data_IF_618892522486
#
_entry.id   IF_618892522486
#
_cell.length_a   1.000
_cell.length_b   1.000
_cell.length_c   1.000
_cell.angle_alpha   90.00
_cell.angle_beta   90.00
_cell.angle_gamma   90.00
#
_symmetry.space_group_name_H-M   'P 1'
#
loop_
_entity.id
_entity.type
_entity.pdbx_description
1 polymer ?
#
# COMPACT_ATOMS: atom_id res chain seq x y z
N UNK A 1 -9.41 1.92 -17.18
CA UNK A 1 -10.52 1.46 -17.97
C UNK A 1 -11.66 2.58 -16.68
N UNK A 2 -11.09 3.31 -15.95
CA UNK A 2 -11.99 4.30 -15.05
C UNK A 2 -11.64 5.57 -15.93
N UNK A 3 -10.87 5.97 -16.65
CA UNK A 3 -10.40 7.13 -16.83
C UNK A 3 -10.60 7.23 -18.77
N UNK A 4 -10.70 5.76 -19.52
CA UNK A 4 -10.94 5.93 -20.47
C UNK A 4 -12.69 6.49 -21.22
N UNK A 5 -12.49 7.35 -21.84
CA UNK A 5 -14.07 8.17 -22.30
C UNK A 5 -13.88 9.48 -21.90
N UNK A 6 -13.48 9.89 -21.03
CA UNK A 6 -13.70 11.13 -20.57
C UNK A 6 -12.93 12.62 -21.66
N UNK A 7 -14.29 13.23 -21.98
CA UNK A 7 -13.86 14.10 -23.20
C UNK A 7 -14.33 15.70 -22.42
N UNK A 8 -13.38 16.28 -22.47
CA UNK A 8 -13.44 17.94 -22.32
C UNK A 8 -13.57 18.49 -23.88
N UNK A 9 -14.64 19.10 -24.46
CA UNK A 9 -14.56 19.44 -25.74
C UNK A 9 -13.69 18.35 -26.46
N UNK A 10 -12.74 18.80 -26.96
CA UNK A 10 -11.81 18.26 -27.99
C UNK A 10 -10.75 17.48 -27.45
N UNK A 11 -10.33 18.13 -25.78
CA UNK A 11 -9.81 16.87 -24.99
C UNK A 11 -10.11 15.50 -25.10
N UNK A 12 -9.20 14.38 -25.29
CA UNK A 12 -9.99 13.07 -25.03
C UNK A 12 -8.90 12.51 -24.09
N UNK A 13 -9.18 11.77 -23.27
CA UNK A 13 -7.98 11.42 -22.06
C UNK A 13 -8.54 9.75 -22.73
N UNK A 14 -7.55 8.60 -22.98
CA UNK A 14 -7.78 7.13 -22.80
C UNK A 14 -6.49 6.66 -22.47
N UNK A 15 -6.91 5.72 -21.48
CA UNK A 15 -6.32 4.73 -20.95
C UNK A 15 -5.68 3.68 -21.64
N UNK A 16 -4.68 3.08 -22.02
CA UNK A 16 -3.86 2.06 -22.59
C UNK A 16 -3.46 0.68 -21.58
N UNK A 17 -4.01 0.90 -19.90
CA UNK A 17 -3.60 0.16 -19.02
C UNK A 17 -4.22 -1.20 -19.52
N UNK A 18 -3.05 -2.26 -19.50
CA UNK A 18 -3.32 -4.19 -20.21
C UNK A 18 -3.75 -4.95 -18.48
N UNK A 19 -4.64 -5.48 -18.71
CA UNK A 19 -5.15 -6.24 -17.79
C UNK A 19 -4.09 -6.97 -17.05
N UNK A 20 -3.13 -7.90 -18.02
CA UNK A 20 -1.55 -8.41 -17.76
C UNK A 20 -0.82 -7.75 -16.78
N UNK A 21 -0.82 -6.37 -16.46
CA UNK A 21 0.00 -5.84 -16.21
C UNK A 21 -0.79 -5.54 -14.46
N UNK A 22 -1.45 -5.29 -14.34
CA UNK A 22 -1.91 -5.51 -12.92
C UNK A 22 -2.04 -6.66 -12.11
N UNK A 23 -2.36 -7.79 -12.72
CA UNK A 23 -1.93 -9.25 -12.81
C UNK A 23 -0.68 -9.66 -12.37
N UNK A 24 0.39 -8.94 -13.08
CA UNK A 24 1.76 -9.26 -12.47
C UNK A 24 1.71 -8.44 -11.17
N UNK A 25 1.53 -7.17 -11.26
CA UNK A 25 1.72 -6.50 -9.77
C UNK A 25 1.23 -7.01 -8.69
N UNK A 26 0.22 -8.03 -8.59
CA UNK A 26 -0.26 -9.00 -7.69
C UNK A 26 0.46 -9.96 -7.28
N UNK A 27 1.00 -10.80 -8.43
CA UNK A 27 1.84 -11.87 -8.39
C UNK A 27 2.93 -11.27 -7.51
N UNK A 28 3.39 -10.00 -7.90
CA UNK A 28 4.79 -9.81 -7.03
C UNK A 28 4.44 -9.44 -5.45
N UNK A 29 3.37 -8.91 -5.48
CA UNK A 29 2.79 -8.73 -3.43
C UNK A 29 2.65 -10.10 -3.21
N UNK A 30 2.36 -10.89 -4.10
CA UNK A 30 1.57 -12.03 -3.36
C UNK A 30 3.29 -12.92 -3.03
N UNK A 31 4.23 -12.79 -3.92
CA UNK A 31 5.44 -13.15 -3.60
C UNK A 31 6.39 -12.80 -2.37
N UNK A 32 5.83 -11.35 -2.37
CA UNK A 32 6.90 -10.44 -1.08
C UNK A 32 6.29 -11.01 -0.23
N UNK A 33 4.84 -11.22 0.04
CA UNK A 33 3.84 -11.64 1.43
C UNK A 33 4.31 -13.04 1.78
N UNK A 34 4.30 -14.14 0.96
CA UNK A 34 4.79 -15.57 0.90
C UNK A 34 6.42 -15.73 1.78
N UNK A 35 7.07 -14.65 0.70
CA UNK A 35 8.40 -14.76 1.23
C UNK A 35 8.84 -14.04 2.68
N UNK A 36 7.95 -13.04 3.26
CA UNK A 36 7.71 -12.58 4.35
C UNK A 36 7.55 -13.93 5.54
N UNK A 37 6.25 -14.20 5.37
CA UNK A 37 5.84 -15.27 5.85
C UNK A 37 6.91 -16.20 6.39
N UNK A 38 7.97 -16.73 5.32
CA UNK A 38 8.58 -17.45 5.60
C UNK A 38 9.41 -17.45 6.27
N UNK A 39 10.44 -16.14 5.94
CA UNK A 39 11.43 -15.84 7.15
C UNK A 39 10.68 -15.32 8.44
N UNK A 40 9.34 -14.75 8.64
CA UNK A 40 8.65 -14.69 10.31
C UNK A 40 8.73 -15.84 10.82
N UNK A 41 7.98 -17.17 9.96
CA UNK A 41 8.39 -18.52 10.58
C UNK A 41 9.21 -19.12 10.74
N UNK A 42 10.29 -18.58 10.15
CA UNK A 42 11.58 -18.88 10.83
C UNK A 42 12.52 -18.36 12.00
N UNK A 43 12.28 -16.93 11.76
CA UNK A 43 11.96 -16.32 13.03
C UNK A 43 11.52 -16.55 14.03
N UNK A 44 10.18 -17.13 14.39
CA UNK A 44 9.60 -17.79 15.43
C UNK A 44 9.96 -19.10 15.65
N UNK A 45 10.58 -19.51 14.79
CA UNK A 45 11.10 -21.31 14.93
C UNK A 45 12.43 -20.96 16.33
N UNK A 46 13.61 -20.21 15.21
CA UNK A 46 14.60 -19.69 16.08
C UNK A 46 14.57 -18.93 17.27
N UNK A 47 13.65 -18.10 17.39
CA UNK A 47 13.30 -17.60 19.01
C UNK A 47 12.96 -18.69 19.85
N UNK A 48 12.19 -19.69 19.30
CA UNK A 48 11.38 -20.86 20.15
C UNK A 48 12.78 -21.89 20.95
N UNK A 49 13.85 -22.33 19.72
CA UNK A 49 14.76 -23.27 20.33
C UNK A 49 15.21 -22.11 20.97
N UNK A 50 16.05 -20.81 20.62
CA UNK A 50 16.78 -20.21 22.07
C UNK A 50 16.26 -20.03 23.05
N UNK A 51 14.80 -20.26 23.48
CA UNK A 51 14.05 -19.65 24.77
C UNK A 51 13.83 -21.22 25.48
N UNK A 52 13.75 -22.24 24.60
CA UNK A 52 14.10 -23.99 25.44
C UNK A 52 15.26 -24.15 25.89
N UNK A 53 16.40 -23.41 24.89
CA UNK A 53 18.11 -23.88 25.45
C UNK A 53 18.57 -23.09 26.78
N UNK A 54 17.67 -21.93 26.78
CA UNK A 54 17.89 -21.08 28.11
C UNK A 54 16.92 -21.90 29.66
N UNK A 55 15.87 -22.14 29.08
CA UNK A 55 15.44 -23.23 29.93
C UNK A 55 16.07 -24.59 30.42
N UNK A 56 17.21 -24.84 29.60
CA UNK A 56 17.65 -26.46 29.78
C UNK A 56 16.56 -27.26 29.52
N UNK A 57 15.33 -27.51 28.84
CA UNK A 57 14.66 -28.42 28.63
C UNK A 57 14.71 -28.91 26.93
N UNK A 58 14.65 -30.04 26.64
CA UNK A 58 14.58 -30.77 25.43
C UNK A 58 13.54 -29.86 24.66
N UNK A 59 13.79 -29.26 23.27
CA UNK A 59 12.85 -28.45 22.41
C UNK A 59 11.38 -28.91 22.23
N UNK A 60 11.69 -30.58 22.46
CA UNK A 60 9.92 -31.48 22.00
C UNK A 60 9.50 -31.51 23.00
N UNK A 61 9.97 -31.30 24.11
CA UNK A 61 8.97 -31.12 25.87
C UNK A 61 8.27 -29.55 26.21
N UNK A 62 9.44 -29.03 25.80
CA UNK A 62 9.18 -27.11 25.69
C UNK A 62 8.07 -27.14 25.33
N UNK A 63 7.82 -27.51 23.96
CA UNK A 63 6.94 -27.49 23.38
C UNK A 63 5.34 -28.28 23.34
N UNK A 64 5.82 -28.67 24.53
CA UNK A 64 4.42 -29.92 24.33
C UNK A 64 4.11 -29.30 25.79
N UNK A 65 4.91 -28.45 26.77
CA UNK A 65 4.49 -27.63 28.04
C UNK A 65 3.45 -26.40 27.75
N UNK A 66 2.72 -26.65 28.59
CA UNK A 66 1.52 -25.89 28.62
C UNK A 66 2.18 -24.78 28.67
N UNK A 67 3.86 -24.20 29.24
CA UNK A 67 4.42 -23.24 29.85
C UNK A 67 5.15 -22.38 28.48
N UNK A 68 5.06 -23.05 27.42
CA UNK A 68 5.23 -22.57 26.04
C UNK A 68 4.89 -20.82 25.85
N UNK A 69 3.42 -21.39 25.93
CA UNK A 69 2.75 -20.02 25.51
C UNK A 69 2.51 -18.66 26.75
N UNK A 70 2.82 -19.18 28.05
CA UNK A 70 2.91 -18.07 29.25
C UNK A 70 4.87 -17.76 29.22
N UNK A 71 5.64 -18.38 28.44
CA UNK A 71 7.05 -17.83 28.59
C UNK A 71 7.22 -16.31 28.03
N UNK A 72 7.55 -15.79 29.28
CA UNK A 72 7.85 -13.70 28.95
C UNK A 72 8.66 -13.81 28.06
N UNK A 73 9.89 -14.65 27.60
CA UNK A 73 11.17 -14.31 26.85
C UNK A 73 10.70 -14.06 25.45
N UNK A 74 9.77 -15.62 25.22
CA UNK A 74 8.82 -15.77 24.17
C UNK A 74 8.65 -14.70 23.70
N UNK A 75 7.48 -14.76 24.36
CA UNK A 75 5.99 -13.02 24.04
C UNK A 75 6.99 -11.96 23.96
N UNK A 76 7.60 -11.67 24.44
CA UNK A 76 8.63 -10.69 24.12
C UNK A 76 9.42 -10.94 22.56
N UNK A 77 10.10 -11.78 22.31
CA UNK A 77 11.02 -11.83 21.25
C UNK A 77 9.76 -12.15 19.73
N UNK A 78 8.33 -12.80 19.90
CA UNK A 78 7.29 -12.48 19.09
C UNK A 78 7.10 -10.99 19.20
N UNK A 79 6.72 -10.59 19.94
CA UNK A 79 6.30 -9.36 19.69
C UNK A 79 6.44 -8.40 18.99
N UNK A 80 8.65 -8.59 19.03
CA UNK A 80 9.44 -7.65 18.23
C UNK A 80 9.26 -7.97 17.14
N UNK A 81 9.29 -9.78 16.69
CA UNK A 81 9.30 -9.80 15.93
C UNK A 81 8.35 -9.27 14.82
N UNK A 82 6.59 -9.57 15.40
CA UNK A 82 5.73 -9.60 14.74
C UNK A 82 5.70 -7.64 14.50
N UNK A 83 6.47 -6.41 15.17
CA UNK A 83 6.70 -5.02 15.08
C UNK A 83 7.03 -5.24 13.38
N UNK A 84 8.26 -5.80 13.38
CA UNK A 84 9.11 -6.09 12.43
C UNK A 84 8.57 -6.74 11.03
N UNK A 85 8.08 -7.30 11.39
CA UNK A 85 6.94 -7.79 10.09
C UNK A 85 6.06 -7.31 9.79
N UNK A 86 5.00 -6.76 10.83
CA UNK A 86 3.89 -5.65 10.33
C UNK A 86 4.84 -4.57 9.72
N UNK A 87 5.79 -3.80 9.74
CA UNK A 87 6.57 -3.03 9.70
C UNK A 87 7.20 -2.90 7.96
N UNK A 88 7.67 -4.31 7.63
CA UNK A 88 8.56 -4.87 6.39
C UNK A 88 7.08 -5.18 6.00
N UNK A 89 5.68 -5.72 6.04
CA UNK A 89 4.84 -6.03 5.28
C UNK A 89 3.94 -4.27 4.90
N UNK A 90 4.18 -3.32 5.95
CA UNK A 90 3.31 -1.97 5.58
C UNK A 90 4.48 -1.60 4.23
N UNK A 91 5.82 -1.17 4.13
CA UNK A 91 6.58 -1.26 3.53
C UNK A 91 6.24 -1.67 1.74
N UNK A 92 6.20 -2.75 1.93
CA UNK A 92 6.25 -4.07 0.56
C UNK A 92 4.65 -3.11 -0.13
N UNK A 93 3.68 -3.49 0.98
CA UNK A 93 2.49 -2.51 0.18
C UNK A 93 2.17 -1.12 -0.44
N UNK A 94 2.90 -0.20 0.61
CA UNK A 94 3.13 1.34 -0.18
C UNK A 94 4.05 1.20 -1.13
N UNK A 95 5.07 0.69 -1.15
CA UNK A 95 6.23 0.63 -2.10
C UNK A 95 5.61 0.00 -3.73
N UNK A 96 5.12 -1.52 -3.66
CA UNK A 96 4.85 -2.26 -4.78
C UNK A 96 3.12 -2.14 -5.05
N UNK A 97 2.49 -2.28 -4.28
CA UNK A 97 0.77 -2.39 -4.11
C UNK A 97 0.75 -0.79 -4.86
N UNK A 98 0.77 0.55 -3.83
CA UNK A 98 0.66 1.34 -4.12
C UNK A 98 1.36 2.78 -5.24
N UNK A 99 2.62 2.50 -4.93
CA UNK A 99 3.20 3.28 -5.49
C UNK A 99 3.51 3.09 -7.64
N UNK A 100 3.54 1.77 -7.30
CA UNK A 100 3.85 0.95 -8.90
C UNK A 100 2.45 0.95 -9.17
N UNK A 101 1.56 0.87 -8.67
CA UNK A 101 0.09 0.86 -9.63
C UNK A 101 -0.08 2.71 -9.68
N UNK A 102 -0.01 3.41 -8.89
CA UNK A 102 -0.08 4.88 -9.21
C UNK A 102 0.81 4.91 -10.65
N UNK A 103 2.43 4.52 -10.16
CA UNK A 103 3.04 5.39 -11.76
C UNK A 103 2.20 4.13 -12.99
N UNK A 104 1.71 3.61 -12.92
CA UNK A 104 1.50 2.98 -14.12
C UNK A 104 -0.14 3.17 -14.53
N UNK A 105 -0.44 3.40 -13.86
CA UNK A 105 -1.79 4.38 -13.91
C UNK A 105 -1.31 5.77 -14.98
N UNK A 106 -0.29 6.47 -14.13
CA UNK A 106 -0.01 8.06 -14.32
C UNK A 106 0.71 7.65 -16.02
N UNK A 107 1.09 6.59 -16.17
CA UNK A 107 2.23 6.40 -17.38
C UNK A 107 1.13 6.15 -18.76
N UNK A 108 0.51 5.10 -18.05
CA UNK A 108 -1.11 4.81 -19.03
C UNK A 108 -1.89 5.75 -19.38
N UNK A 109 -2.02 7.28 -18.75
CA UNK A 109 -2.91 8.26 -19.04
C UNK A 109 -2.13 8.85 -20.61
N UNK A 110 -2.95 8.47 -21.99
CA UNK A 110 -2.42 10.05 -22.89
C UNK A 110 -4.07 10.54 -23.01
N UNK A 111 -3.19 11.75 -23.02
CA UNK A 111 -4.22 13.11 -23.35
C UNK A 111 -4.04 13.35 -24.63
N UNK A 112 -5.14 13.27 -25.16
CA UNK A 112 -5.25 13.81 -26.85
C UNK A 112 -5.91 15.13 -27.18
N UNK A 113 -5.21 16.21 -27.86
CA UNK A 113 -6.15 17.23 -28.32
C UNK A 113 -6.26 18.31 -27.33
N UNK A 114 -4.51 18.23 -26.31
CA UNK A 114 -4.47 19.55 -25.60
C UNK A 114 -4.34 20.47 -26.21
N UNK A 115 -3.96 20.90 -28.06
CA UNK A 115 -4.39 21.42 -28.64
C UNK A 115 -5.18 22.39 -28.43
N UNK A 116 -6.22 21.74 -28.97
CA UNK A 116 -7.70 22.45 -28.63
C UNK A 116 -8.00 23.11 -27.42
N UNK A 117 -7.67 22.64 -26.40
CA UNK A 117 -7.91 23.13 -24.92
C UNK A 117 -6.63 24.95 -24.86
N UNK A 118 -5.92 24.58 -25.60
CA UNK A 118 -4.61 25.86 -25.69
C UNK A 118 -5.11 27.13 -26.37
N UNK A 119 -6.54 26.51 -27.24
CA UNK A 119 -6.85 27.76 -27.88
C UNK A 119 -8.71 28.29 -27.34
N UNK A 120 -9.02 27.97 -26.23
CA UNK A 120 -9.77 28.22 -25.26
C UNK A 120 -9.20 29.07 -24.54
N UNK A 121 -9.63 30.47 -25.36
CA UNK A 121 -9.41 32.03 -24.65
C UNK A 121 -10.68 31.36 -23.35
N UNK A 122 -9.99 32.00 -21.86
CA UNK A 122 -10.13 32.11 -20.92
C UNK A 122 -11.60 32.82 -20.99
N UNK A 123 -12.85 32.47 -21.10
CA UNK A 123 -14.20 33.34 -20.90
C UNK A 123 -14.79 32.75 -19.55
N UNK A 124 -14.22 32.07 -18.86
CA UNK A 124 -14.85 32.28 -17.77
C UNK A 124 -13.69 33.57 -16.34
N UNK A 125 -15.10 34.30 -15.94
CA UNK A 125 -14.22 35.33 -14.72
C UNK A 125 -13.85 34.57 -13.54
N UNK A 126 -12.63 34.40 -13.99
CA UNK A 126 -11.58 34.20 -13.17
C UNK A 126 -11.51 34.35 -11.41
N UNK A 127 -12.33 35.43 -11.27
CA UNK A 127 -12.98 35.75 -9.62
C UNK A 127 -13.93 35.03 -9.36
N UNK A 128 -14.92 34.34 -10.51
CA UNK A 128 -15.98 33.09 -9.38
C UNK A 128 -15.56 31.88 -9.05
N UNK A 129 -14.02 31.29 -9.72
CA UNK A 129 -13.97 30.36 -9.49
C UNK A 129 -12.90 29.86 -8.04
N UNK A 130 -12.15 31.46 -7.48
CA UNK A 130 -11.52 31.68 -6.75
C UNK A 130 -12.49 32.25 -5.51
N UNK A 131 -13.67 32.43 -5.52
CA UNK A 131 -14.18 33.34 -4.64
C UNK A 131 -15.10 32.08 -3.90
N UNK A 132 -15.91 31.06 -4.44
CA UNK A 132 -16.49 30.15 -4.60
C UNK A 132 -16.09 28.98 -3.84
N UNK A 133 -14.57 28.77 -3.91
CA UNK A 133 -13.86 27.87 -3.24
C UNK A 133 -13.37 28.41 -1.77
N UNK A 134 -13.10 30.30 -1.96
CA UNK A 134 -12.84 30.49 -0.77
C UNK A 134 -13.76 30.67 0.38
N UNK A 135 -15.17 31.03 -0.50
CA UNK A 135 -16.55 31.18 0.42
C UNK A 135 -16.63 30.11 1.29
N UNK A 136 -16.65 28.79 0.24
CA UNK A 136 -17.11 27.35 1.39
C UNK A 136 -15.73 27.11 2.44
N UNK A 137 -14.83 27.65 1.73
CA UNK A 137 -13.56 27.09 2.47
C UNK A 137 -13.50 28.06 4.80
N UNK A 138 -14.38 29.13 4.29
CA UNK A 138 -14.62 30.15 5.25
C UNK A 138 -16.10 29.87 5.86
N UNK A 139 -16.89 29.46 5.02
CA UNK A 139 -17.96 29.07 5.99
C UNK A 139 -18.55 28.10 7.37
N UNK A 140 -17.20 27.64 7.28
CA UNK A 140 -17.02 26.73 8.29
C UNK A 140 -16.78 27.23 9.95
N UNK A 141 -17.87 27.83 10.29
CA UNK A 141 -18.47 28.82 11.40
C UNK A 141 -19.61 29.29 11.42
N UNK A 142 -20.51 29.22 11.01
CA UNK A 142 -21.82 29.79 11.10
C UNK A 142 -22.21 29.51 12.52
N UNK A 143 -22.27 30.34 13.40
CA UNK A 143 -22.70 30.20 14.34
C UNK A 143 -24.31 30.15 14.50
#
# INVERSE_FOLDING_TARGET
WWLSGLRFGGVKVESTMRRSELIGLYWKVIGWVVALGVVFSLYLGLAAVLVASMSGEPFAEFFKSQDFMKSIPLLVLAGLGYLAFALAMNIVIRVYLVHDLWVRVLVSVNITGIEAAANVAAQGEMANALGEGFADGLDVGGF
#
